data_IF_650893917348
#
_entry.id   IF_650893917348
#
_cell.length_a   1.000
_cell.length_b   1.000
_cell.length_c   1.000
_cell.angle_alpha   90.00
_cell.angle_beta   90.00
_cell.angle_gamma   90.00
#
_symmetry.space_group_name_H-M   'P 1'
#
loop_
_entity.id
_entity.type
_entity.pdbx_description
1 polymer ?
#
# COMPACT_ATOMS: atom_id res chain seq x y z
N UNK A 1 8.59 -12.17 -34.13
CA UNK A 1 8.99 -10.28 -34.47
C UNK A 1 7.54 -9.54 -34.48
N UNK A 2 6.93 -10.11 -35.22
CA UNK A 2 5.63 -9.43 -35.66
C UNK A 2 4.46 -9.03 -34.61
N UNK A 3 4.63 -10.32 -33.35
CA UNK A 3 3.47 -9.69 -32.32
C UNK A 3 4.16 -9.09 -31.41
N UNK A 4 5.27 -9.26 -30.83
CA UNK A 4 5.79 -8.27 -29.85
C UNK A 4 4.94 -6.53 -30.15
N UNK A 5 6.23 -6.38 -31.21
CA UNK A 5 5.57 -5.02 -31.67
C UNK A 5 3.96 -4.50 -31.43
N UNK A 6 3.14 -5.83 -31.86
CA UNK A 6 2.01 -5.31 -31.51
C UNK A 6 1.24 -5.34 -30.37
N UNK A 7 1.63 -6.10 -29.19
CA UNK A 7 1.26 -5.73 -28.05
C UNK A 7 2.13 -4.42 -27.22
N UNK A 8 3.44 -4.30 -27.95
CA UNK A 8 3.77 -3.20 -27.07
C UNK A 8 2.75 -1.80 -27.65
N UNK A 9 2.28 -1.72 -29.08
CA UNK A 9 1.58 -0.52 -29.55
C UNK A 9 0.26 -0.34 -28.98
N UNK A 10 -0.43 -1.52 -28.42
CA UNK A 10 -1.80 -1.74 -27.65
C UNK A 10 -1.54 -0.61 -26.79
N UNK A 11 -0.88 -1.23 -25.88
CA UNK A 11 -0.08 -1.06 -24.28
C UNK A 11 0.50 0.80 -24.68
N UNK A 12 0.73 1.39 -25.33
CA UNK A 12 0.90 2.60 -25.68
C UNK A 12 -0.10 3.13 -26.22
N UNK A 13 -1.39 2.56 -26.61
CA UNK A 13 -2.25 3.65 -26.71
C UNK A 13 -3.57 3.73 -25.70
N UNK A 14 -3.42 2.82 -24.94
CA UNK A 14 -4.23 2.48 -23.74
C UNK A 14 -4.08 3.57 -22.79
N UNK A 15 -2.67 3.82 -22.46
CA UNK A 15 -2.14 4.97 -21.54
C UNK A 15 -2.43 6.41 -22.59
N UNK A 16 -2.46 6.63 -23.76
CA UNK A 16 -2.80 7.84 -24.09
C UNK A 16 -4.17 8.31 -24.22
N UNK A 17 -5.20 7.43 -23.65
CA UNK A 17 -6.79 7.74 -23.57
C UNK A 17 -7.02 8.04 -22.41
N UNK A 18 -6.48 7.73 -21.42
CA UNK A 18 -6.25 7.86 -20.01
C UNK A 18 -6.11 9.81 -19.21
N UNK A 19 -5.55 9.93 -20.38
CA UNK A 19 -4.68 11.25 -19.86
C UNK A 19 -5.92 12.36 -20.21
N UNK A 20 -6.30 12.62 -20.92
CA UNK A 20 -7.64 13.66 -21.35
C UNK A 20 -8.67 13.90 -20.75
N UNK A 21 -8.84 12.97 -19.95
CA UNK A 21 -10.13 13.49 -18.84
C UNK A 21 -10.21 13.85 -17.70
N UNK A 22 -9.54 15.08 -17.64
CA UNK A 22 -9.53 16.00 -16.09
C UNK A 22 -10.49 16.99 -16.81
N UNK A 23 -11.92 16.53 -15.55
CA UNK A 23 -12.59 17.70 -15.29
C UNK A 23 -11.89 18.62 -14.73
N UNK A 24 -11.94 20.16 -15.15
CA UNK A 24 -11.90 21.16 -13.93
C UNK A 24 -12.30 20.97 -12.72
N UNK A 25 -11.82 21.24 -11.46
CA UNK A 25 -12.75 21.08 -10.25
C UNK A 25 -13.83 22.48 -9.82
N UNK A 26 -15.21 22.38 -9.93
CA UNK A 26 -15.62 23.55 -9.07
C UNK A 26 -15.26 23.83 -7.68
N UNK A 27 -15.49 24.68 -7.18
CA UNK A 27 -15.14 25.06 -5.99
C UNK A 27 -16.81 25.15 -5.21
N UNK A 28 -16.59 23.61 -4.17
CA UNK A 28 -17.15 23.64 -3.18
C UNK A 28 -17.22 24.70 -1.96
N UNK A 29 -18.17 25.32 -1.19
CA UNK A 29 -18.08 26.03 -0.19
C UNK A 29 -18.42 25.48 1.04
N UNK A 30 -17.37 25.69 1.77
CA UNK A 30 -17.47 24.80 3.30
C UNK A 30 -18.63 25.67 3.85
N UNK A 31 -19.53 24.87 4.51
CA UNK A 31 -20.70 25.36 5.89
C UNK A 31 -19.58 25.01 7.28
N UNK A 32 -19.52 26.07 7.50
CA UNK A 32 -18.86 25.14 9.22
C UNK A 32 -20.06 25.39 10.11
N UNK A 33 -20.08 23.94 11.03
CA UNK A 33 -20.91 23.44 12.49
C UNK A 33 -20.31 22.79 13.33
N UNK A 34 -19.61 23.78 14.15
CA UNK A 34 -19.03 23.44 15.77
C UNK A 34 -20.59 22.80 16.17
N UNK A 35 -20.62 21.80 17.53
CA UNK A 35 -21.09 21.51 18.97
C UNK A 35 -19.60 21.31 20.02
N UNK A 36 -20.02 22.15 20.74
CA UNK A 36 -19.26 22.18 21.89
C UNK A 36 -20.12 21.15 23.00
N UNK A 37 -19.57 20.67 23.75
CA UNK A 37 -19.58 19.73 24.94
C UNK A 37 -18.93 18.68 25.65
N UNK A 38 -18.72 19.21 26.80
CA UNK A 38 -18.08 18.16 27.92
C UNK A 38 -18.48 18.63 29.16
N UNK A 39 -18.71 18.29 30.32
CA UNK A 39 -17.86 16.98 30.71
C UNK A 39 -18.55 16.12 32.16
N UNK A 40 -17.36 15.22 32.61
CA UNK A 40 -17.34 14.53 33.74
C UNK A 40 -18.10 13.07 33.80
N UNK A 41 -17.05 11.89 34.09
CA UNK A 41 -17.08 11.57 35.66
C UNK A 41 -15.92 10.16 35.67
N UNK A 42 -15.31 10.18 37.08
CA UNK A 42 -14.37 9.16 37.25
C UNK A 42 -15.08 8.42 37.89
N UNK A 43 -14.52 7.37 38.01
CA UNK A 43 -13.69 6.84 39.68
C UNK A 43 -12.44 5.76 39.42
N UNK A 44 -11.42 6.10 40.13
CA UNK A 44 -10.48 5.51 41.25
C UNK A 44 -9.53 3.90 40.94
N UNK A 45 -8.97 3.72 41.36
CA UNK A 45 -7.36 2.37 41.01
C UNK A 45 -7.33 2.11 41.61
N UNK A 46 -6.64 1.10 40.91
CA UNK A 46 -5.23 -0.11 41.24
C UNK A 46 -5.58 -1.33 42.64
N UNK A 47 -4.60 -2.30 42.80
CA UNK A 47 -3.82 -2.57 42.48
C UNK A 47 -2.94 -3.94 41.88
N UNK A 48 -1.47 -3.77 41.04
CA UNK A 48 -1.11 -4.70 41.31
C UNK A 48 -0.56 -5.66 41.85
N UNK A 49 0.20 -7.05 41.64
CA UNK A 49 1.61 -7.13 41.51
C UNK A 49 2.11 -8.58 40.75
N UNK A 50 3.21 -8.33 40.00
CA UNK A 50 4.66 -9.13 40.38
C UNK A 50 4.64 -10.46 39.19
N UNK A 51 5.37 -11.35 38.84
CA UNK A 51 6.64 -10.75 38.32
C UNK A 51 7.06 -12.40 37.53
N UNK A 52 8.23 -12.11 36.27
CA UNK A 52 8.84 -12.93 36.61
C UNK A 52 8.91 -13.99 35.03
N UNK A 53 10.10 -14.56 34.47
CA UNK A 53 10.42 -14.61 33.21
C UNK A 53 10.89 -16.41 32.63
N UNK A 54 10.38 -16.52 31.61
CA UNK A 54 11.15 -17.72 30.68
C UNK A 54 11.67 -17.63 29.29
N UNK A 55 12.77 -18.30 29.65
CA UNK A 55 13.86 -17.91 28.56
C UNK A 55 13.56 -18.89 27.01
N UNK A 56 13.60 -17.81 25.84
CA UNK A 56 14.19 -18.19 25.06
C UNK A 56 13.65 -18.71 23.98
N UNK A 57 13.21 -19.60 22.08
CA UNK A 57 14.54 -18.93 21.60
C UNK A 57 13.70 -18.22 19.95
N UNK A 58 14.62 -17.75 19.03
CA UNK A 58 14.28 -16.78 17.84
C UNK A 58 13.03 -16.45 17.46
N UNK A 59 13.07 -15.32 16.59
CA UNK A 59 11.97 -14.55 16.06
C UNK A 59 12.54 -13.94 14.92
N UNK A 60 12.42 -14.75 13.75
CA UNK A 60 11.89 -14.26 12.85
C UNK A 60 10.64 -12.97 12.85
N UNK A 61 11.37 -11.70 12.54
CA UNK A 61 10.81 -11.06 13.25
C UNK A 61 9.62 -10.59 12.16
N UNK A 62 8.62 -10.80 12.87
CA UNK A 62 6.66 -10.32 11.94
C UNK A 62 7.00 -8.94 12.82
N UNK A 63 7.58 -7.89 11.51
CA UNK A 63 7.11 -6.43 11.69
C UNK A 63 5.78 -6.74 11.79
N UNK A 64 4.87 -6.81 12.35
CA UNK A 64 3.74 -5.88 12.74
C UNK A 64 3.70 -4.92 12.78
N UNK A 65 3.97 -3.75 12.30
CA UNK A 65 3.73 -2.52 13.10
C UNK A 65 2.70 -2.01 14.10
N UNK A 66 3.46 -2.25 14.61
CA UNK A 66 2.68 -2.34 16.23
C UNK A 66 2.16 -0.35 16.04
N UNK A 67 0.89 -0.30 16.14
CA UNK A 67 0.35 0.61 16.29
C UNK A 67 0.73 2.10 17.37
N UNK A 68 1.73 2.90 16.75
CA UNK A 68 2.22 3.96 16.67
C UNK A 68 3.35 4.49 17.27
N UNK A 69 4.50 3.30 17.64
CA UNK A 69 5.64 4.01 17.52
C UNK A 69 6.37 4.48 16.48
N UNK A 70 6.52 6.08 16.19
CA UNK A 70 7.22 6.26 15.49
C UNK A 70 9.24 5.94 15.25
N UNK A 71 8.94 4.99 13.97
CA UNK A 71 10.88 4.26 13.92
C UNK A 71 11.86 5.97 13.64
N UNK A 72 12.51 6.51 14.66
CA UNK A 72 13.61 7.36 14.18
C UNK A 72 14.85 6.84 13.48
N UNK A 73 15.00 6.74 12.15
CA UNK A 73 16.38 6.08 11.67
C UNK A 73 17.08 6.98 11.61
N UNK A 74 18.74 7.49 12.04
CA UNK A 74 19.24 8.26 11.48
C UNK A 74 20.68 8.08 10.90
N UNK A 75 20.90 7.01 10.31
CA UNK A 75 21.58 6.36 9.47
C UNK A 75 21.58 5.62 8.26
N UNK A 76 22.14 5.77 7.04
CA UNK A 76 21.81 4.84 5.72
C UNK A 76 21.48 3.76 5.68
N UNK A 77 22.40 3.14 6.45
CA UNK A 77 22.35 1.06 6.87
C UNK A 77 21.51 1.15 7.33
N UNK A 78 20.73 1.97 8.58
CA UNK A 78 19.82 1.05 9.54
C UNK A 78 18.16 1.65 8.67
N UNK A 79 18.61 3.11 7.71
CA UNK A 79 17.04 2.82 6.74
C UNK A 79 17.19 2.23 5.84
N UNK A 80 18.17 1.49 4.97
CA UNK A 80 18.16 0.19 4.06
C UNK A 80 17.65 -1.16 4.69
N UNK A 81 18.17 -1.25 5.60
CA UNK A 81 17.55 -2.39 6.56
C UNK A 81 16.34 -2.21 6.61
N UNK A 82 15.88 -1.36 7.40
CA UNK A 82 14.40 -1.33 7.36
C UNK A 82 13.17 -1.34 6.18
N UNK A 83 13.79 -0.27 5.19
CA UNK A 83 13.11 -0.10 4.07
C UNK A 83 12.85 -1.84 3.40
N UNK A 84 13.61 -2.31 3.19
CA UNK A 84 14.56 -3.81 3.00
C UNK A 84 13.29 -4.61 3.46
N UNK A 85 13.61 -5.07 4.66
CA UNK A 85 12.58 -5.67 5.47
C UNK A 85 11.43 -5.18 5.51
N UNK A 86 10.61 -4.10 5.41
CA UNK A 86 9.65 -3.87 5.13
C UNK A 86 8.87 -3.64 3.83
N UNK A 87 9.38 -3.79 2.93
CA UNK A 87 9.20 -4.26 1.42
C UNK A 87 9.39 -6.12 1.14
N UNK A 88 10.47 -6.68 1.33
CA UNK A 88 10.40 -8.17 1.92
C UNK A 88 8.82 -8.42 2.50
N UNK A 89 8.49 -8.50 3.02
CA UNK A 89 7.53 -8.53 4.26
C UNK A 89 6.09 -8.22 3.27
N UNK A 90 6.03 -6.74 3.19
CA UNK A 90 4.87 -6.68 2.01
C UNK A 90 5.18 -6.91 0.55
N UNK A 91 6.25 -7.13 -0.10
CA UNK A 91 6.08 -8.30 -1.26
C UNK A 91 5.33 -9.55 -1.02
N UNK A 92 5.49 -10.29 -0.14
CA UNK A 92 4.87 -11.27 0.42
C UNK A 92 3.60 -11.31 0.84
N UNK A 93 2.90 -10.35 1.44
CA UNK A 93 1.87 -10.27 1.76
C UNK A 93 0.65 -9.22 0.85
N UNK A 94 1.10 -9.12 -0.06
CA UNK A 94 0.60 -8.62 -1.96
C UNK A 94 0.60 -9.82 -2.33
N UNK A 95 1.37 -10.48 -2.26
CA UNK A 95 1.17 -11.80 -3.14
C UNK A 95 0.22 -12.80 -3.11
N UNK A 96 0.26 -13.01 -1.34
CA UNK A 96 -0.88 -13.54 -0.52
C UNK A 96 -2.11 -13.01 -0.93
N UNK A 97 -2.60 -11.56 -0.71
CA UNK A 97 -3.49 -10.82 -1.34
C UNK A 97 -4.29 -11.16 -2.61
N UNK A 98 -3.27 -10.96 -3.17
CA UNK A 98 -3.65 -11.34 -4.92
C UNK A 98 -3.95 -12.84 -5.30
N UNK A 99 -3.18 -13.96 -4.46
CA UNK A 99 -3.58 -15.15 -4.41
C UNK A 99 -4.80 -15.47 -3.98
N UNK A 100 -5.21 -15.14 -2.42
CA UNK A 100 -6.40 -15.48 -1.25
C UNK A 100 -7.45 -14.99 -1.48
N UNK A 101 -7.53 -13.39 -2.18
CA UNK A 101 -8.75 -12.75 -2.37
C UNK A 101 -8.82 -12.50 -3.94
N UNK A 102 -7.83 -11.84 -4.90
CA UNK A 102 -7.91 -11.39 -6.07
C UNK A 102 -8.36 -12.72 -7.04
N UNK A 103 -7.51 -13.22 -7.13
CA UNK A 103 -7.39 -14.83 -7.89
C UNK A 103 -8.80 -15.87 -7.78
N UNK A 104 -9.00 -16.02 -6.19
CA UNK A 104 -10.43 -16.22 -5.99
C UNK A 104 -11.83 -15.36 -6.18
N UNK A 105 -11.68 -14.55 -6.57
CA UNK A 105 -12.78 -14.05 -6.62
C UNK A 105 -12.56 -13.80 -8.65
N UNK A 106 -11.39 -13.43 -9.17
CA UNK A 106 -11.93 -13.86 -10.65
C UNK A 106 -12.15 -15.28 -10.95
N UNK A 107 -11.97 -16.27 -10.21
CA UNK A 107 -12.57 -17.76 -10.41
C UNK A 107 -13.67 -17.55 -10.20
N UNK A 108 -14.47 -16.52 -9.64
CA UNK A 108 -15.93 -17.03 -9.30
C UNK A 108 -16.97 -16.89 -10.72
N UNK A 109 -17.49 -18.36 -11.00
CA UNK A 109 -18.67 -18.36 -11.82
C UNK A 109 -19.67 -17.31 -11.83
N UNK A 110 -20.34 -16.79 -10.66
CA UNK A 110 -20.95 -15.83 -10.88
C UNK A 110 -20.51 -14.46 -11.32
N UNK A 111 -19.26 -14.03 -10.63
CA UNK A 111 -18.94 -13.07 -11.81
C UNK A 111 -18.58 -12.63 -12.85
N UNK A 112 -19.70 -11.46 -12.84
CA UNK A 112 -19.59 -11.11 -14.99
C UNK A 112 -18.45 -10.41 -15.32
N UNK A 113 -18.73 -10.16 -16.77
CA UNK A 113 -17.23 -9.98 -17.45
C UNK A 113 -16.57 -8.29 -16.80
N UNK A 114 -18.00 -7.29 -16.23
CA UNK A 114 -17.47 -6.27 -16.39
C UNK A 114 -16.71 -6.34 -14.25
N UNK A 115 -16.92 -7.14 -13.77
CA UNK A 115 -16.38 -7.57 -12.16
C UNK A 115 -15.13 -8.19 -12.54
N UNK A 116 -15.12 -9.13 -13.51
CA UNK A 116 -13.88 -9.89 -14.25
C UNK A 116 -12.70 -8.98 -14.48
N UNK A 117 -12.72 -7.70 -15.28
CA UNK A 117 -12.50 -7.04 -16.17
C UNK A 117 -11.72 -6.10 -15.06
N UNK A 118 -12.35 -5.46 -14.28
CA UNK A 118 -12.38 -4.88 -12.88
C UNK A 118 -11.19 -5.59 -12.31
N UNK A 119 -11.09 -6.52 -11.73
CA UNK A 119 -10.22 -7.61 -11.00
C UNK A 119 -9.25 -8.06 -11.34
N UNK A 120 -8.92 -8.04 -12.95
CA UNK A 120 -7.40 -8.44 -13.52
C UNK A 120 -6.94 -6.91 -13.67
N UNK A 121 -7.02 -5.69 -13.56
CA UNK A 121 -6.80 -4.57 -13.62
C UNK A 121 -6.51 -4.40 -11.94
N UNK A 122 -6.97 -4.84 -11.07
CA UNK A 122 -6.44 -4.78 -9.71
C UNK A 122 -5.29 -6.24 -9.74
N UNK A 123 -5.09 -6.83 -10.32
CA UNK A 123 -4.21 -7.61 -10.50
C UNK A 123 -3.02 -7.28 -11.30
N UNK A 124 -3.17 -6.74 -12.29
CA UNK A 124 -1.98 -6.72 -12.83
C UNK A 124 -1.11 -5.14 -11.98
N UNK A 125 -2.17 -4.27 -11.20
CA UNK A 125 -1.74 -3.08 -10.64
C UNK A 125 -1.04 -3.50 -9.49
N UNK A 126 -1.90 -4.34 -8.39
CA UNK A 126 -0.73 -5.38 -7.60
C UNK A 126 0.42 -6.22 -7.84
N UNK A 127 0.71 -6.83 -9.48
CA UNK A 127 1.58 -7.35 -9.62
C UNK A 127 2.66 -6.39 -9.99
N UNK A 128 2.41 -5.02 -10.78
CA UNK A 128 3.40 -4.04 -10.89
C UNK A 128 4.12 -3.06 -9.35
N UNK A 129 2.85 -2.96 -8.12
CA UNK A 129 3.26 -2.85 -7.24
C UNK A 129 4.10 -3.69 -6.60
N UNK A 130 4.16 -5.39 -6.93
CA UNK A 130 5.44 -6.19 -6.39
C UNK A 130 6.46 -5.42 -7.16
N UNK A 131 6.73 -5.30 -8.56
CA UNK A 131 7.86 -5.45 -9.24
C UNK A 131 8.47 -3.35 -8.71
N UNK A 132 7.55 -3.26 -8.26
CA UNK A 132 7.83 -1.25 -7.55
C UNK A 132 8.54 -1.78 -6.39
N UNK A 133 8.07 -2.98 -5.64
CA UNK A 133 9.03 -3.10 -4.04
C UNK A 133 10.11 -3.82 -4.18
N UNK A 134 10.21 -4.51 -5.08
CA UNK A 134 11.48 -5.30 -5.70
C UNK A 134 12.86 -4.45 -6.33
N UNK A 135 12.18 -3.55 -7.04
CA UNK A 135 13.15 -2.57 -7.87
C UNK A 135 13.32 -1.51 -6.12
N UNK A 136 12.86 -1.04 -5.51
CA UNK A 136 12.95 -0.46 -4.34
C UNK A 136 14.05 -1.01 -3.47
N UNK A 137 13.77 -2.27 -3.35
CA UNK A 137 15.24 -2.90 -2.50
C UNK A 137 16.56 -3.01 -3.06
N UNK A 138 16.08 -3.41 -4.48
CA UNK A 138 17.48 -3.13 -5.04
C UNK A 138 18.42 -1.57 -5.40
N UNK A 139 17.03 -0.28 -5.47
CA UNK A 139 17.59 0.66 -5.15
C UNK A 139 18.18 1.13 -4.14
N UNK A 140 17.48 0.24 -2.73
CA UNK A 140 18.13 0.92 -1.60
C UNK A 140 19.25 0.45 -1.52
N UNK A 141 20.05 -0.73 -1.61
CA UNK A 141 21.45 -1.72 -1.74
C UNK A 141 22.12 -0.69 -2.47
N UNK A 142 21.78 -0.62 -3.70
CA UNK A 142 22.69 0.75 -4.66
C UNK A 142 23.12 2.29 -4.14
N UNK A 143 22.10 2.45 -3.06
CA UNK A 143 22.05 3.76 -2.33
C UNK A 143 21.29 4.70 -3.36
N UNK A 144 20.35 4.00 -4.07
CA UNK A 144 19.65 5.17 -4.92
C UNK A 144 18.45 5.28 -4.81
N UNK A 145 17.93 6.48 -3.76
CA UNK A 145 17.30 6.84 -2.92
C UNK A 145 16.31 7.62 -4.24
N UNK A 146 16.25 7.88 -5.03
CA UNK A 146 15.73 8.86 -5.69
C UNK A 146 14.60 7.68 -6.39
N UNK A 147 15.79 6.69 -6.81
CA UNK A 147 15.04 5.99 -7.83
C UNK A 147 13.97 4.63 -6.66
N UNK A 148 14.16 4.73 -5.69
CA UNK A 148 13.30 3.80 -4.58
C UNK A 148 12.27 4.80 -4.66
N UNK A 149 12.25 6.28 -4.39
CA UNK A 149 11.51 7.38 -4.30
C UNK A 149 10.24 7.51 -5.24
N UNK A 150 10.88 7.32 -6.53
CA UNK A 150 10.20 7.22 -7.58
C UNK A 150 9.31 5.80 -7.95
N UNK A 151 9.90 4.81 -7.51
CA UNK A 151 8.84 3.26 -7.39
C UNK A 151 8.24 3.69 -6.49
N UNK A 152 8.16 3.68 -4.91
CA UNK A 152 7.38 3.34 -4.17
C UNK A 152 6.06 4.59 -4.47
N UNK A 153 6.60 5.66 -4.90
CA UNK A 153 5.19 6.84 -5.38
C UNK A 153 4.41 6.03 -6.59
N UNK A 154 5.19 5.62 -7.15
CA UNK A 154 4.41 4.65 -8.61
C UNK A 154 2.90 3.55 -7.37
N UNK A 155 3.69 2.97 -6.73
CA UNK A 155 3.33 1.74 -6.07
C UNK A 155 1.79 2.93 -5.56
N UNK A 156 1.74 3.73 -4.72
CA UNK A 156 0.63 4.72 -4.08
C UNK A 156 -0.74 4.66 -5.71
N UNK A 157 0.03 5.04 -7.26
CA UNK A 157 -1.31 5.07 -8.09
C UNK A 157 -1.84 4.14 -8.21
N UNK A 158 -0.56 2.85 -8.35
CA UNK A 158 -1.49 1.36 -8.68
C UNK A 158 -2.45 1.23 -7.61
N UNK A 159 -2.32 1.37 -6.41
CA UNK A 159 -3.18 0.88 -5.20
C UNK A 159 -4.06 2.07 -5.50
N UNK A 160 -4.49 3.14 -5.80
CA UNK A 160 -5.54 3.99 -5.95
C UNK A 160 -6.07 3.16 -7.22
N UNK A 161 -5.51 3.32 -8.67
CA UNK A 161 -6.49 2.67 -9.43
C UNK A 161 -7.11 1.50 -9.25
N UNK A 162 -6.43 0.31 -8.89
CA UNK A 162 -7.08 -0.82 -7.94
C UNK A 162 -8.91 -0.74 -7.01
N UNK A 163 -8.43 0.39 -6.45
CA UNK A 163 -9.59 0.31 -5.16
C UNK A 163 -10.76 1.73 -5.96
N UNK A 164 -10.40 2.31 -6.96
CA UNK A 164 -11.93 3.13 -7.72
C UNK A 164 -12.27 2.04 -8.43
N UNK A 165 -11.73 1.22 -9.49
CA UNK A 165 -12.75 -0.07 -9.69
C UNK A 165 -13.34 -0.73 -8.84
N UNK A 166 -12.52 -1.32 -7.65
CA UNK A 166 -13.40 -2.23 -6.84
C UNK A 166 -13.85 -1.73 -6.08
N UNK A 167 -14.71 -0.02 -6.27
CA UNK A 167 -15.55 0.48 -5.45
C UNK A 167 -16.68 0.58 -6.51
N UNK A 168 -16.72 0.68 -7.53
CA UNK A 168 -17.78 0.29 -8.28
C UNK A 168 -18.29 -0.84 -8.55
N UNK A 169 -17.29 -1.90 -8.44
CA UNK A 169 -17.88 -3.68 -8.42
C UNK A 169 -18.34 -3.84 -7.30
N UNK A 170 -17.78 -3.45 -5.97
CA UNK A 170 -18.59 -4.12 -4.73
C UNK A 170 -18.80 -3.32 -3.72
N UNK A 171 -18.44 -1.67 -4.40
CA UNK A 171 -18.49 -0.80 -3.28
C UNK A 171 -17.51 -0.61 -2.20
N UNK A 172 -18.07 -0.57 -0.70
CA UNK A 172 -17.05 -0.34 0.08
C UNK A 172 -16.71 -1.98 0.70
N UNK A 173 -15.74 -3.01 -0.03
CA UNK A 173 -15.15 -3.95 0.50
C UNK A 173 -14.15 -3.99 1.09
N UNK A 174 -14.71 -4.70 2.45
CA UNK A 174 -13.42 -5.03 3.56
C UNK A 174 -12.41 -5.57 3.51
N UNK A 175 -12.40 -5.88 2.77
CA UNK A 175 -11.00 -7.02 2.53
C UNK A 175 -9.88 -6.05 1.85
N UNK A 176 -10.38 -5.61 0.31
CA UNK A 176 -9.65 -4.37 -0.20
C UNK A 176 -9.29 -3.33 0.45
N UNK A 177 -10.25 -2.35 1.38
CA UNK A 177 -10.24 -1.47 1.91
C UNK A 177 -9.22 -1.76 2.88
N UNK A 178 -9.24 -2.70 4.04
CA UNK A 178 -8.03 -2.79 4.61
C UNK A 178 -6.80 -3.15 4.08
N UNK A 179 -6.34 -4.40 3.04
CA UNK A 179 -5.63 -4.18 2.43
C UNK A 179 -4.94 -2.90 1.64
N UNK A 180 -5.45 -1.76 1.30
CA UNK A 180 -5.95 -0.69 0.73
C UNK A 180 -4.87 0.01 1.76
N UNK A 181 -5.81 0.26 2.80
CA UNK A 181 -5.24 1.03 4.39
C UNK A 181 -3.84 0.81 4.77
N UNK A 182 -3.47 -0.87 4.72
CA UNK A 182 -1.97 -1.49 5.19
C UNK A 182 -1.40 -0.88 4.01
N UNK A 183 -1.20 -1.04 3.14
CA UNK A 183 -0.37 -0.73 1.62
C UNK A 183 0.29 1.07 1.55
N UNK A 184 -0.84 1.39 1.64
CA UNK A 184 -0.43 2.86 1.77
C UNK A 184 0.28 3.31 3.08
N UNK A 185 -0.30 3.06 4.08
CA UNK A 185 0.80 3.24 5.56
C UNK A 185 2.13 2.81 5.43
N UNK A 186 2.61 1.89 4.77
CA UNK A 186 3.77 1.19 4.85
C UNK A 186 4.23 1.99 3.82
N UNK A 187 3.86 2.19 2.23
CA UNK A 187 4.51 3.00 1.34
C UNK A 187 5.05 4.48 1.70
N UNK A 188 3.84 5.13 2.68
CA UNK A 188 4.30 6.17 3.29
C UNK A 188 5.13 6.35 3.97
N UNK A 189 5.57 5.59 4.85
CA UNK A 189 6.29 5.36 6.37
C UNK A 189 7.64 4.98 5.21
N UNK A 190 7.81 3.87 4.28
CA UNK A 190 8.72 4.01 3.55
C UNK A 190 9.53 4.99 2.75
N UNK A 191 8.32 5.90 2.45
CA UNK A 191 8.57 7.07 1.25
C UNK A 191 9.42 7.91 2.62
N UNK A 192 8.85 7.93 3.19
CA UNK A 192 9.18 9.30 4.96
C UNK A 192 10.87 8.76 5.07
N UNK A 193 10.90 7.51 5.00
CA UNK A 193 12.30 7.40 5.89
C UNK A 193 13.78 7.72 4.95
N UNK A 194 13.19 7.51 3.52
CA UNK A 194 13.98 7.53 2.04
C UNK A 194 14.48 9.17 1.99
N UNK A 195 13.23 9.81 2.19
CA UNK A 195 13.35 11.39 1.74
C UNK A 195 14.34 11.84 1.96
N UNK A 196 15.15 11.59 3.26
CA UNK A 196 15.65 12.63 3.88
C UNK A 196 17.25 12.19 2.81
N UNK A 197 17.28 11.08 2.03
CA UNK A 197 18.43 10.73 1.26
C UNK A 197 18.15 10.23 -0.43
N UNK A 198 17.29 11.16 -0.69
CA UNK A 198 16.98 11.24 -1.85
C UNK A 198 17.43 12.34 -2.81
N UNK A 199 18.48 12.85 -3.12
CA UNK A 199 18.88 13.95 -3.39
C UNK A 199 19.55 13.77 -4.96
#
# INVERSE_FOLDING_TARGET
MALHNQILLVISLSFLVFQFNIATPTPISYISSSPNGSPLSSPSPSPSPSSSPSSSPSSTQNLEIQNGEEVTLRNKDSVNHYVDSLMETSVSRTEQFLDNIVEKRLSDPAADAFVKDCLLVCKEMYESGVDAMKKTMEDIEKEFYYSANVDLSALSTDLETCMDCVKEIYGEDQEFIKFNNWAEKITTDALEKIAGFSS
#
